data_IF_756589667149
#
_entry.id   IF_756589667149
#
_cell.length_a   1.000
_cell.length_b   1.000
_cell.length_c   1.000
_cell.angle_alpha   90.00
_cell.angle_beta   90.00
_cell.angle_gamma   90.00
#
_symmetry.space_group_name_H-M   'P 1'
#
loop_
_entity.id
_entity.type
_entity.pdbx_description
1 polymer ?
#
# COMPACT_ATOMS: atom_id res chain seq x y z
N UNK A 1 -15.79 23.36 15.79
CA UNK A 1 -16.38 24.02 14.76
C UNK A 1 -15.87 23.37 13.18
N UNK A 2 -14.79 24.81 13.09
CA UNK A 2 -13.92 24.67 12.04
C UNK A 2 -13.18 23.03 11.56
N UNK A 3 -13.04 22.32 12.43
CA UNK A 3 -12.67 20.88 12.41
C UNK A 3 -13.83 19.66 11.93
N UNK A 4 -14.90 20.22 12.11
CA UNK A 4 -16.06 19.34 11.80
C UNK A 4 -16.13 19.60 9.95
N UNK A 5 -16.04 20.89 9.88
CA UNK A 5 -16.78 21.13 8.58
C UNK A 5 -15.21 20.57 7.73
N UNK A 6 -13.72 20.58 7.95
CA UNK A 6 -12.58 20.30 7.27
C UNK A 6 -12.62 18.83 7.29
N UNK A 7 -13.28 17.85 7.90
CA UNK A 7 -12.99 16.68 7.92
C UNK A 7 -14.19 16.15 7.04
N UNK A 8 -15.29 16.58 7.08
CA UNK A 8 -16.70 16.52 5.73
C UNK A 8 -16.22 16.64 4.55
N UNK A 9 -15.60 17.98 4.45
CA UNK A 9 -14.92 18.46 3.10
C UNK A 9 -14.08 17.55 2.64
N UNK A 10 -12.77 16.82 3.09
CA UNK A 10 -12.07 16.21 3.15
C UNK A 10 -12.47 14.61 2.49
N UNK A 11 -13.56 14.17 3.49
CA UNK A 11 -14.44 12.66 3.31
C UNK A 11 -15.04 13.06 1.95
N UNK A 12 -16.03 14.05 1.32
CA UNK A 12 -16.79 14.44 0.15
C UNK A 12 -15.36 14.20 -0.69
N UNK A 13 -14.28 14.93 -1.06
CA UNK A 13 -12.87 14.96 -1.51
C UNK A 13 -12.81 13.87 -1.72
N UNK A 14 -12.44 12.72 -0.84
CA UNK A 14 -11.76 11.43 -1.15
C UNK A 14 -12.67 10.57 -1.65
N UNK A 15 -14.11 10.55 -1.53
CA UNK A 15 -15.01 9.74 -1.87
C UNK A 15 -15.47 10.67 -3.31
N UNK A 16 -15.44 12.05 -3.47
CA UNK A 16 -15.52 11.98 -5.25
C UNK A 16 -14.32 11.81 -6.04
N UNK A 17 -13.20 11.63 -5.56
CA UNK A 17 -12.09 11.06 -6.23
C UNK A 17 -11.85 9.66 -6.28
N UNK A 18 -12.27 8.54 -5.16
CA UNK A 18 -12.62 6.93 -5.24
C UNK A 18 -13.48 6.83 -6.71
N UNK A 19 -14.65 7.93 -6.54
CA UNK A 19 -15.55 7.68 -7.76
C UNK A 19 -15.14 8.04 -8.98
N UNK A 20 -14.12 8.91 -9.03
CA UNK A 20 -13.70 9.23 -10.97
C UNK A 20 -12.42 7.82 -10.85
N UNK A 21 -11.66 7.59 -10.12
CA UNK A 21 -11.04 5.84 -10.15
C UNK A 21 -11.49 4.69 -10.04
N UNK A 22 -13.28 4.63 -10.20
CA UNK A 22 -13.74 3.37 -10.32
C UNK A 22 -12.86 2.23 -11.03
N UNK A 23 -12.72 2.84 -12.25
CA UNK A 23 -11.89 1.37 -13.00
C UNK A 23 -10.64 1.31 -12.22
N UNK A 24 -9.64 1.96 -11.20
CA UNK A 24 -8.67 1.30 -10.52
C UNK A 24 -8.72 0.88 -9.23
N UNK A 25 -9.45 1.56 -8.67
CA UNK A 25 -9.76 0.74 -7.84
C UNK A 25 -9.98 -0.60 -6.74
N UNK A 26 -10.18 -1.48 -7.89
CA UNK A 26 -10.06 -3.20 -7.54
C UNK A 26 -8.23 -3.36 -7.29
N UNK A 27 -7.91 -3.10 -8.17
CA UNK A 27 -6.23 -2.90 -8.02
C UNK A 27 -6.03 -2.31 -6.87
N UNK A 28 -5.81 -1.43 -6.56
CA UNK A 28 -5.21 -0.59 -5.44
C UNK A 28 -6.24 -1.54 -4.20
N UNK A 29 -7.63 -1.64 -4.01
CA UNK A 29 -7.86 -2.78 -3.08
C UNK A 29 -7.28 -4.17 -2.62
N UNK A 30 -6.39 -4.71 -3.90
CA UNK A 30 -5.66 -5.69 -3.86
C UNK A 30 -4.53 -5.87 -3.54
N UNK A 31 -3.81 -4.50 -3.30
CA UNK A 31 -2.70 -4.21 -2.85
C UNK A 31 -2.40 -3.70 -1.78
N UNK A 32 -4.11 -3.07 -1.01
CA UNK A 32 -4.04 -2.92 0.30
C UNK A 32 -4.47 -4.07 0.83
N UNK A 33 -4.72 -5.23 0.37
CA UNK A 33 -4.38 -6.42 1.50
C UNK A 33 -3.25 -7.33 1.26
N UNK A 34 -2.46 -7.01 0.13
CA UNK A 34 -1.55 -7.27 0.00
C UNK A 34 -0.53 -6.69 1.11
N UNK A 35 -0.65 -5.73 1.35
CA UNK A 35 0.00 -4.46 1.91
C UNK A 35 -0.80 -4.46 3.20
N UNK A 36 -1.43 -5.25 3.81
CA UNK A 36 -2.18 -5.21 5.02
C UNK A 36 -1.09 -6.65 5.17
N UNK A 37 -1.40 -7.71 4.74
CA UNK A 37 -0.51 -9.05 5.03
C UNK A 37 0.95 -8.97 5.01
N UNK A 38 1.59 -8.25 4.48
CA UNK A 38 2.89 -8.01 4.77
C UNK A 38 3.52 -7.37 5.81
N UNK A 39 2.27 -6.28 6.09
CA UNK A 39 2.23 -5.61 7.71
C UNK A 39 2.70 -6.61 8.62
N UNK A 40 1.98 -7.92 8.63
CA UNK A 40 2.25 -8.74 9.53
C UNK A 40 3.53 -9.41 9.54
N UNK A 41 4.62 -9.18 8.50
CA UNK A 41 5.74 -10.31 8.22
C UNK A 41 6.82 -9.67 9.46
N UNK A 42 6.44 -8.65 9.67
CA UNK A 42 7.17 -7.73 11.10
C UNK A 42 7.42 -8.88 12.18
N UNK A 43 5.91 -8.95 12.99
CA UNK A 43 5.73 -9.72 14.06
C UNK A 43 5.82 -11.00 14.15
N UNK A 44 6.05 -11.65 12.86
CA UNK A 44 5.85 -12.63 12.49
C UNK A 44 7.59 -13.12 12.30
N UNK A 45 8.37 -12.70 11.95
CA UNK A 45 9.87 -12.89 11.97
C UNK A 45 10.54 -12.34 13.51
N UNK A 46 9.96 -11.65 14.47
CA UNK A 46 10.12 -11.42 16.00
C UNK A 46 9.45 -12.39 16.77
N UNK A 47 8.88 -13.12 16.41
CA UNK A 47 8.07 -14.14 16.70
C UNK A 47 8.87 -15.53 16.50
N UNK A 48 9.32 -15.15 15.41
CA UNK A 48 10.06 -16.74 14.75
C UNK A 48 11.61 -16.32 15.61
N UNK A 49 11.88 -15.63 15.40
CA UNK A 49 13.43 -15.28 16.08
C UNK A 49 13.54 -15.29 17.71
N UNK A 50 12.43 -15.31 17.80
CA UNK A 50 12.49 -15.19 19.65
C UNK A 50 12.54 -16.82 19.65
N UNK A 51 11.74 -17.92 19.26
CA UNK A 51 11.53 -19.62 19.33
C UNK A 51 13.34 -19.83 18.35
N UNK A 52 13.79 -19.50 17.77
CA UNK A 52 15.42 -19.50 17.77
C UNK A 52 16.35 -19.11 18.48
N UNK A 53 16.39 -18.35 19.06
CA UNK A 53 17.25 -18.22 20.15
C UNK A 53 16.75 -19.06 21.41
N UNK A 54 15.35 -19.53 21.82
CA UNK A 54 15.64 -20.34 22.41
C UNK A 54 15.73 -21.71 22.35
N UNK A 55 15.80 -22.28 21.19
CA UNK A 55 15.95 -23.21 20.67
C UNK A 55 17.29 -23.81 20.76
N UNK A 56 18.17 -22.92 20.89
CA UNK A 56 19.98 -22.48 20.61
C UNK A 56 20.13 -22.96 21.84
N UNK A 57 19.22 -22.74 23.50
CA UNK A 57 19.58 -23.12 24.66
C UNK A 57 19.04 -24.76 25.24
N UNK A 58 18.40 -25.70 24.09
CA UNK A 58 18.15 -26.75 24.48
C UNK A 58 19.39 -27.65 23.78
N UNK A 59 18.92 -29.19 24.41
CA UNK A 59 21.05 -30.03 24.70
C UNK A 59 20.67 -30.38 22.53
N UNK A 60 21.77 -30.66 22.40
CA UNK A 60 22.34 -31.11 20.92
C UNK A 60 21.47 -31.95 20.01
N UNK A 61 20.56 -33.15 20.53
CA UNK A 61 20.37 -33.92 19.93
C UNK A 61 18.13 -33.48 20.21
N UNK A 62 18.05 -32.29 20.34
CA UNK A 62 16.45 -31.50 20.16
C UNK A 62 16.99 -30.32 19.80
N UNK A 63 18.09 -30.00 19.75
CA UNK A 63 18.48 -28.78 18.77
C UNK A 63 18.44 -28.80 17.31
N UNK A 64 18.97 -30.05 16.75
CA UNK A 64 18.84 -31.04 15.69
C UNK A 64 18.04 -30.82 14.61
N UNK A 65 17.03 -31.61 15.60
CA UNK A 65 15.41 -31.93 15.32
C UNK A 65 14.76 -30.71 14.72
N UNK A 66 14.67 -29.37 16.02
CA UNK A 66 14.06 -28.51 15.74
C UNK A 66 14.46 -27.34 14.79
N UNK A 67 16.17 -27.02 14.82
CA UNK A 67 16.12 -26.49 13.94
C UNK A 67 16.36 -26.75 12.55
N UNK A 68 16.21 -28.14 11.90
CA UNK A 68 15.84 -28.39 10.48
C UNK A 68 14.27 -28.16 10.16
N UNK A 69 13.48 -28.40 11.19
CA UNK A 69 11.83 -28.32 10.90
C UNK A 69 11.77 -26.18 10.76
N UNK A 70 12.37 -25.70 11.66
CA UNK A 70 12.13 -24.20 11.62
C UNK A 70 12.69 -23.34 10.68
N UNK A 71 14.00 -24.34 10.09
CA UNK A 71 15.03 -23.67 8.62
C UNK A 71 13.52 -23.76 7.77
N UNK A 72 13.23 -24.92 7.53
CA UNK A 72 12.32 -25.48 6.42
C UNK A 72 10.44 -24.07 6.25
N UNK A 73 10.21 -24.07 7.51
CA UNK A 73 9.33 -22.70 7.54
C UNK A 73 9.87 -21.55 7.75
N UNK A 74 11.46 -21.10 7.53
CA UNK A 74 11.65 -19.83 7.35
C UNK A 74 11.91 -19.51 5.54
N UNK A 75 12.21 -20.95 4.99
CA UNK A 75 12.39 -21.10 3.83
C UNK A 75 11.09 -21.04 2.84
N UNK A 76 9.98 -21.56 3.48
CA UNK A 76 8.57 -21.30 2.78
C UNK A 76 8.34 -19.88 3.04
N UNK A 77 8.27 -19.50 4.28
CA UNK A 77 7.80 -17.65 4.24
C UNK A 77 8.55 -17.07 3.76
N UNK A 78 9.98 -16.93 2.78
CA UNK A 78 10.59 -16.40 2.29
C UNK A 78 10.61 -16.30 0.76
N UNK A 79 9.52 -18.11 0.67
CA UNK A 79 9.30 -17.70 -1.01
C UNK A 79 8.12 -17.23 -0.60
N UNK A 80 7.03 -17.37 0.15
CA UNK A 80 5.47 -16.44 0.14
C UNK A 80 6.21 -14.68 0.27
N UNK A 81 7.11 -14.71 0.75
CA UNK A 81 7.32 -12.80 0.84
C UNK A 81 7.62 -12.78 -0.46
N UNK A 82 8.66 -13.32 -1.19
CA UNK A 82 9.67 -12.93 -2.31
C UNK A 82 8.25 -13.10 -3.89
N UNK A 83 6.92 -13.97 -3.55
CA UNK A 83 6.52 -13.49 -4.54
C UNK A 83 5.18 -12.34 -4.24
N UNK A 84 5.07 -12.23 -2.88
CA UNK A 84 3.89 -11.23 -2.44
C UNK A 84 4.22 -9.87 -2.35
N UNK A 85 5.53 -9.42 -1.92
CA UNK A 85 6.62 -8.31 -1.78
C UNK A 85 6.23 -7.33 -2.76
N UNK A 86 6.80 -7.84 -4.28
CA UNK A 86 6.59 -7.37 -5.74
C UNK A 86 5.31 -7.16 -5.85
N UNK A 87 4.47 -8.03 -5.44
CA UNK A 87 2.78 -8.16 -6.06
C UNK A 87 2.26 -6.86 -5.65
N UNK A 88 2.42 -6.68 -3.77
CA UNK A 88 1.93 -5.19 -2.80
C UNK A 88 2.40 -4.64 -3.72
N UNK A 89 3.60 -4.26 -4.73
CA UNK A 89 3.91 -2.89 -4.56
C UNK A 89 3.70 -2.22 -6.17
N UNK A 90 4.19 -3.56 -6.71
CA UNK A 90 3.66 -2.87 -8.62
C UNK A 90 2.47 -3.22 -8.91
N UNK A 91 1.71 -3.91 -8.04
CA UNK A 91 0.17 -3.43 -8.78
C UNK A 91 -0.57 -2.03 -8.04
N UNK A 92 -0.30 -1.57 -7.31
CA UNK A 92 -0.56 -0.74 -6.37
C UNK A 92 0.04 0.83 -7.64
N UNK A 93 1.15 0.34 -7.41
CA UNK A 93 2.28 1.30 -8.07
C UNK A 93 1.51 1.41 -9.56
N UNK A 94 1.18 0.96 -10.71
CA UNK A 94 0.99 0.77 -12.21
C UNK A 94 -0.44 1.24 -11.80
N UNK A 95 -1.21 1.41 -10.91
CA UNK A 95 -2.76 1.52 -10.72
C UNK A 95 -2.98 2.96 -10.94
N UNK A 96 -1.76 3.25 -9.59
CA UNK A 96 -1.31 4.53 -9.48
C UNK A 96 -0.68 5.66 -10.64
N UNK A 97 -0.25 5.21 -11.20
CA UNK A 97 0.76 5.95 -12.19
C UNK A 97 -0.41 5.81 -13.61
N UNK A 98 -1.42 5.07 -14.09
CA UNK A 98 -2.41 5.27 -14.62
C UNK A 98 -3.62 6.32 -13.86
N UNK A 99 -3.89 6.33 -12.69
CA UNK A 99 -4.20 7.47 -12.01
C UNK A 99 -3.82 8.68 -12.39
N UNK A 100 -2.78 8.80 -12.04
CA UNK A 100 -1.89 10.36 -12.11
C UNK A 100 -1.88 11.00 -13.48
N UNK A 101 -2.00 9.87 -14.73
CA UNK A 101 -1.87 10.08 -15.74
C UNK A 101 -2.96 10.49 -16.45
N UNK A 102 -4.18 9.93 -15.92
CA UNK A 102 -5.88 10.33 -16.54
C UNK A 102 -6.40 12.06 -15.24
N UNK A 103 -5.51 11.85 -14.11
CA UNK A 103 -5.66 13.16 -13.29
C UNK A 103 -5.00 14.00 -13.97
N UNK A 104 -4.01 14.28 -14.33
CA UNK A 104 -3.19 15.15 -15.18
C UNK A 104 -3.81 15.42 -16.48
N UNK A 105 -4.33 14.61 -17.58
CA UNK A 105 -5.03 14.66 -18.73
C UNK A 105 -6.11 15.92 -18.34
N UNK A 106 -6.97 15.45 -17.61
CA UNK A 106 -8.12 16.29 -17.35
C UNK A 106 -7.68 17.79 -16.69
N UNK A 107 -6.98 17.41 -15.68
CA UNK A 107 -6.61 19.18 -15.12
C UNK A 107 -6.10 20.36 -16.34
N UNK A 108 -5.59 18.96 -17.35
CA UNK A 108 -4.71 20.08 -18.47
C UNK A 108 -5.71 20.75 -19.37
N UNK A 109 -6.46 19.14 -19.69
CA UNK A 109 -7.92 19.90 -20.62
C UNK A 109 -8.86 20.96 -20.54
N UNK A 110 -8.90 21.37 -18.97
CA UNK A 110 -9.73 22.08 -17.47
C UNK A 110 -9.03 23.27 -17.98
N UNK A 111 -7.40 23.61 -17.41
CA UNK A 111 -7.17 24.91 -17.84
C UNK A 111 -6.92 25.58 -18.67
N UNK A 112 -7.01 24.35 -20.28
CA UNK A 112 -6.65 24.83 -21.56
C UNK A 112 -8.16 25.65 -21.93
N UNK A 113 -9.26 25.12 -21.70
CA UNK A 113 -10.74 25.35 -21.87
C UNK A 113 -10.89 26.38 -20.75
N UNK A 114 -10.53 26.98 -19.92
CA UNK A 114 -11.29 28.29 -19.06
C UNK A 114 -10.79 29.18 -19.95
N UNK A 115 -11.63 30.29 -20.20
CA UNK A 115 -12.39 31.47 -21.26
C UNK A 115 -10.75 32.22 -20.93
N UNK A 116 -10.53 32.96 -21.40
CA UNK A 116 -9.29 33.86 -20.98
C UNK A 116 -9.92 34.58 -20.21
N UNK A 117 -10.96 35.77 -20.12
CA UNK A 117 -11.65 36.33 -19.34
C UNK A 117 -11.30 35.78 -17.77
N UNK A 118 -11.05 34.78 -17.42
CA UNK A 118 -11.05 33.78 -15.98
C UNK A 118 -9.42 34.47 -15.52
N UNK A 119 -8.66 34.52 -16.72
CA UNK A 119 -7.04 34.86 -16.18
C UNK A 119 -6.75 35.89 -16.30
N UNK A 120 -7.97 37.06 -16.34
CA UNK A 120 -7.73 38.37 -16.81
C UNK A 120 -7.96 39.16 -15.44
N UNK A 121 -8.34 38.72 -14.56
CA UNK A 121 -9.47 38.70 -13.29
C UNK A 121 -8.18 39.35 -11.95
N UNK A 122 -8.15 40.20 -11.29
CA UNK A 122 -7.42 40.38 -10.65
C UNK A 122 -6.84 39.64 -9.29
N UNK A 123 -7.72 39.15 -9.07
CA UNK A 123 -7.55 37.90 -7.96
C UNK A 123 -6.96 36.79 -8.31
N UNK A 124 -6.97 36.59 -9.36
CA UNK A 124 -6.33 34.91 -9.86
C UNK A 124 -5.34 35.68 -11.22
N UNK A 125 -4.49 36.55 -10.73
CA UNK A 125 -3.17 36.90 -11.58
C UNK A 125 -2.32 36.69 -10.90
#
# INVERSE_FOLDING_TARGET
WCQSSKKDNKKATLCRLAYLNKPELPILMLGCIAAAIHGVMFPTIGFLMSIFVTAFFQPLDQLQKSANFWSLIYVVIGSVSFLVSPAQTCFPGVAGAQLVKRFQTMSFERIIHQEISWLDDSENS
#
